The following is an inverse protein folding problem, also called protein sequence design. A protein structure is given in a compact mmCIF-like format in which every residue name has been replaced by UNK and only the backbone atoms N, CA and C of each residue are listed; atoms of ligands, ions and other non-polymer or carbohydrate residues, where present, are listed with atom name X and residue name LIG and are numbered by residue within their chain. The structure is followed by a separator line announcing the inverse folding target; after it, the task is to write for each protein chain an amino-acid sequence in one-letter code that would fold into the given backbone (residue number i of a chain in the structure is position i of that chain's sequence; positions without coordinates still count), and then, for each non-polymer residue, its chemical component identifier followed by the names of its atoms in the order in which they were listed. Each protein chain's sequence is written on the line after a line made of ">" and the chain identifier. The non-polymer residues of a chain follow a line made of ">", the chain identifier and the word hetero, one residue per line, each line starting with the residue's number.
data_IF_870323565441
#
_entry.id   IF_870323565441
#
_cell.length_a   1.000
_cell.length_b   1.000
_cell.length_c   1.000
_cell.angle_alpha   90.00
_cell.angle_beta   90.00
_cell.angle_gamma   90.00
#
_symmetry.space_group_name_H-M   'P 1'
#
loop_
_entity.id
_entity.type
_entity.pdbx_description
1 polymer ?
#
# COMPACT_ATOMS: atom_id res chain seq x y z
N UNK A 1 -0.41 -39.63 -3.27
CA UNK A 1 0.13 -38.88 -4.29
C UNK A 1 1.65 -38.53 -3.84
N UNK A 2 2.81 -39.36 -4.23
CA UNK A 2 3.96 -39.06 -4.45
C UNK A 2 4.44 -37.89 -5.03
N UNK A 3 5.19 -37.07 -4.04
CA UNK A 3 5.59 -35.45 -4.66
C UNK A 3 6.51 -35.80 -5.88
N UNK A 4 6.49 -34.98 -7.18
CA UNK A 4 6.95 -35.39 -8.30
C UNK A 4 8.73 -34.76 -7.82
N UNK A 5 9.83 -35.92 -8.38
CA UNK A 5 10.79 -35.43 -7.94
C UNK A 5 11.36 -33.71 -8.96
N UNK A 6 11.14 -34.17 -10.13
CA UNK A 6 11.30 -32.90 -10.59
C UNK A 6 9.75 -32.29 -11.80
N UNK A 7 9.79 -31.42 -12.31
CA UNK A 7 8.87 -30.77 -13.26
C UNK A 7 9.53 -29.81 -13.84
N UNK A 8 9.85 -30.35 -15.50
CA UNK A 8 10.89 -29.74 -16.35
C UNK A 8 12.24 -29.97 -15.73
N UNK A 9 12.64 -29.01 -15.85
CA UNK A 9 13.87 -28.34 -15.29
C UNK A 9 14.28 -28.20 -13.80
N UNK A 10 13.36 -27.99 -13.19
CA UNK A 10 12.96 -27.89 -11.83
C UNK A 10 12.94 -28.81 -10.82
N UNK A 11 13.61 -28.84 -9.95
CA UNK A 11 13.86 -29.44 -8.80
C UNK A 11 13.06 -29.27 -7.26
N UNK A 12 12.45 -29.93 -7.08
CA UNK A 12 10.61 -30.00 -6.42
C UNK A 12 10.94 -30.17 -4.72
N UNK A 13 10.99 -28.78 -3.97
CA UNK A 13 11.06 -28.61 -2.64
C UNK A 13 10.51 -29.63 -2.19
N UNK A 14 8.73 -28.66 -2.48
CA UNK A 14 8.05 -29.12 -1.53
C UNK A 14 6.57 -28.86 -2.27
N UNK A 15 5.49 -29.11 -1.91
CA UNK A 15 4.24 -28.62 -2.25
C UNK A 15 3.59 -27.64 -1.18
N UNK A 16 3.50 -26.56 -2.14
CA UNK A 16 3.06 -24.97 -1.36
C UNK A 16 1.39 -24.99 -1.27
N UNK A 17 0.66 -25.62 -2.17
CA UNK A 17 -0.58 -25.48 -2.25
C UNK A 17 -1.69 -26.12 -3.49
N UNK A 18 -2.84 -26.57 -2.99
CA UNK A 18 -3.86 -27.39 -3.65
C UNK A 18 -5.10 -25.86 -4.03
N UNK A 19 -5.16 -25.64 -5.28
CA UNK A 19 -6.42 -24.89 -5.91
C UNK A 19 -7.33 -25.94 -6.42
N UNK A 20 -8.13 -25.34 -7.14
CA UNK A 20 -8.95 -25.93 -7.95
C UNK A 20 -8.46 -25.79 -9.38
N UNK A 21 -7.31 -25.17 -9.84
CA UNK A 21 -7.22 -25.06 -11.53
C UNK A 21 -5.38 -26.24 -10.77
N UNK A 22 -4.83 -26.41 -10.31
CA UNK A 22 -3.77 -27.13 -9.88
C UNK A 22 -2.88 -26.88 -8.66
N UNK A 23 -2.02 -27.91 -8.61
CA UNK A 23 -1.12 -27.87 -7.36
C UNK A 23 0.39 -27.07 -7.74
N UNK A 24 0.75 -26.52 -6.56
CA UNK A 24 1.91 -25.66 -6.24
C UNK A 24 2.65 -25.68 -5.81
N UNK A 25 4.14 -25.99 -6.40
CA UNK A 25 5.18 -26.63 -6.15
C UNK A 25 6.49 -25.53 -5.98
N UNK A 26 6.89 -25.44 -4.48
CA UNK A 26 8.10 -24.68 -4.37
C UNK A 26 9.13 -25.57 -5.00
N UNK A 27 9.68 -25.02 -5.84
CA UNK A 27 11.07 -25.19 -6.46
C UNK A 27 12.39 -24.76 -6.70
N UNK A 28 13.42 -25.79 -7.23
CA UNK A 28 14.74 -25.00 -7.30
C UNK A 28 15.00 -24.68 -8.97
N UNK A 29 15.05 -23.76 -9.12
CA UNK A 29 15.94 -23.46 -10.79
C UNK A 29 17.14 -23.43 -10.62
N UNK A 30 17.87 -24.57 -10.88
CA UNK A 30 19.18 -25.13 -10.43
C UNK A 30 19.96 -24.41 -12.27
N UNK A 31 19.59 -23.75 -13.03
CA UNK A 31 20.01 -22.47 -14.29
C UNK A 31 20.47 -21.40 -13.38
N UNK A 32 19.09 -20.90 -13.17
CA UNK A 32 19.42 -19.33 -12.11
C UNK A 32 19.64 -19.32 -10.91
N UNK A 33 19.60 -20.15 -10.05
CA UNK A 33 19.99 -20.70 -8.94
C UNK A 33 19.23 -20.02 -7.79
N UNK A 34 17.93 -19.72 -8.11
CA UNK A 34 16.85 -19.14 -7.07
C UNK A 34 15.69 -20.02 -7.09
N UNK A 35 14.96 -20.12 -5.86
CA UNK A 35 13.49 -20.36 -5.24
C UNK A 35 12.40 -19.90 -6.37
N UNK A 36 11.48 -21.08 -7.05
CA UNK A 36 10.55 -20.49 -7.92
C UNK A 36 9.27 -21.18 -7.43
N UNK A 37 8.30 -20.94 -7.89
CA UNK A 37 6.80 -21.28 -7.63
C UNK A 37 6.07 -22.37 -8.80
N UNK A 38 5.71 -23.21 -8.79
CA UNK A 38 5.33 -23.97 -9.87
C UNK A 38 3.91 -24.43 -9.95
N UNK A 39 3.22 -23.88 -10.52
CA UNK A 39 1.78 -24.37 -10.49
C UNK A 39 1.24 -25.31 -11.63
N UNK A 40 0.97 -26.10 -11.40
CA UNK A 40 0.87 -27.47 -12.51
C UNK A 40 -0.59 -27.67 -12.72
N UNK A 41 -0.86 -27.85 -13.64
CA UNK A 41 -2.69 -28.17 -14.23
C UNK A 41 -3.38 -29.22 -13.70
N UNK A 42 -4.02 -29.45 -12.73
CA UNK A 42 -4.35 -30.69 -12.63
C UNK A 42 -5.72 -30.98 -13.29
N UNK A 43 -5.88 -30.54 -14.80
CA UNK A 43 -7.57 -30.79 -15.50
C UNK A 43 -7.05 -31.77 -16.78
N UNK A 44 -6.02 -31.92 -16.51
CA UNK A 44 -5.29 -32.89 -17.58
C UNK A 44 -5.59 -34.28 -17.93
N UNK A 45 -6.39 -34.75 -18.66
CA UNK A 45 -6.68 -36.51 -19.04
C UNK A 45 -5.32 -37.09 -19.85
N UNK A 46 -5.16 -37.94 -19.79
CA UNK A 46 -4.40 -39.01 -21.08
C UNK A 46 -5.09 -39.12 -21.95
N UNK A 47 -6.19 -39.18 -22.64
CA UNK A 47 -7.00 -39.17 -23.31
C UNK A 47 -7.37 -37.78 -23.90
N UNK A 48 -6.72 -36.74 -23.84
CA UNK A 48 -7.05 -35.38 -24.39
C UNK A 48 -8.13 -34.92 -24.96
N UNK A 49 -8.69 -35.65 -23.49
CA UNK A 49 -10.74 -34.99 -24.01
C UNK A 49 -10.72 -33.32 -24.98
N UNK A 50 -11.62 -33.02 -25.28
CA UNK A 50 -11.99 -31.94 -26.04
C UNK A 50 -11.87 -30.48 -24.04
N UNK A 51 -12.54 -31.39 -22.89
CA UNK A 51 -11.85 -30.34 -22.37
C UNK A 51 -10.40 -29.94 -21.42
N UNK A 52 -9.81 -31.66 -21.78
CA UNK A 52 -8.44 -31.27 -21.36
C UNK A 52 -7.48 -30.46 -21.99
N UNK A 53 -7.98 -30.52 -23.38
CA UNK A 53 -7.50 -29.61 -24.51
C UNK A 53 -7.95 -27.96 -23.96
N UNK A 54 -9.18 -28.03 -23.49
CA UNK A 54 -9.76 -26.41 -23.25
C UNK A 54 -8.53 -25.90 -21.89
N UNK A 55 -8.69 -26.84 -21.12
CA UNK A 55 -8.27 -26.45 -19.85
C UNK A 55 -6.51 -26.06 -19.79
N UNK A 56 -5.88 -27.03 -20.49
CA UNK A 56 -4.64 -26.45 -20.66
C UNK A 56 -4.73 -25.10 -22.29
N UNK A 57 -5.42 -24.60 -22.82
CA UNK A 57 -5.58 -23.20 -23.40
C UNK A 57 -5.63 -22.29 -22.69
N UNK A 58 -6.70 -22.61 -21.75
CA UNK A 58 -6.80 -21.50 -20.94
C UNK A 58 -5.89 -21.32 -19.88
N UNK A 59 -5.23 -22.53 -19.17
CA UNK A 59 -4.23 -21.92 -18.14
C UNK A 59 -2.73 -21.22 -19.00
N UNK A 60 -1.89 -21.86 -20.39
CA UNK A 60 -1.43 -20.88 -20.86
C UNK A 60 -1.80 -19.42 -21.49
N UNK A 61 -2.91 -19.42 -21.59
CA UNK A 61 -3.66 -18.17 -21.48
C UNK A 61 -3.51 -17.16 -20.88
N UNK A 62 -3.29 -17.46 -19.41
CA UNK A 62 -3.83 -17.32 -17.99
C UNK A 62 -1.97 -16.80 -17.78
N UNK A 63 -0.95 -17.44 -18.02
CA UNK A 63 0.41 -16.94 -18.16
C UNK A 63 0.79 -15.94 -19.38
N UNK A 64 0.09 -16.08 -20.27
CA UNK A 64 0.49 -15.02 -21.51
C UNK A 64 0.23 -13.53 -21.37
N UNK A 65 -1.42 -13.65 -20.77
CA UNK A 65 -1.74 -12.57 -20.09
C UNK A 65 -0.90 -11.91 -19.07
N UNK A 66 -0.90 -12.87 -18.07
CA UNK A 66 -0.57 -11.91 -16.91
C UNK A 66 1.13 -11.79 -17.13
N UNK A 67 2.09 -12.52 -17.84
CA UNK A 67 2.94 -12.24 -18.38
C UNK A 67 3.38 -11.19 -19.42
N UNK A 68 2.80 -10.48 -19.61
CA UNK A 68 2.54 -9.07 -20.38
C UNK A 68 1.83 -8.20 -19.17
N UNK A 69 1.79 -8.06 -17.94
CA UNK A 69 2.14 -7.36 -16.66
C UNK A 69 3.45 -7.38 -16.39
N UNK A 70 4.05 -6.52 -15.97
CA UNK A 70 4.89 -5.67 -15.06
C UNK A 70 4.50 -4.40 -13.99
N UNK A 71 4.15 -5.04 -12.98
CA UNK A 71 4.03 -4.58 -11.79
C UNK A 71 4.35 -5.00 -10.52
N UNK A 72 4.85 -4.02 -9.51
CA UNK A 72 5.40 -4.49 -8.20
C UNK A 72 4.43 -5.32 -7.46
N UNK A 73 3.30 -5.19 -7.60
CA UNK A 73 2.11 -5.81 -6.56
C UNK A 73 1.39 -6.57 -7.96
N UNK A 74 1.97 -7.53 -8.72
CA UNK A 74 1.67 -8.43 -9.39
C UNK A 74 2.32 -9.50 -9.81
N UNK A 75 1.94 -10.52 -9.54
CA UNK A 75 2.75 -11.73 -9.23
C UNK A 75 3.70 -12.07 -10.31
N UNK A 76 4.93 -12.03 -10.81
CA UNK A 76 5.73 -12.14 -12.02
C UNK A 76 5.33 -13.78 -12.00
N UNK A 77 5.55 -13.69 -13.77
CA UNK A 77 5.39 -15.37 -14.21
C UNK A 77 6.67 -15.57 -15.02
N UNK A 78 7.68 -16.09 -14.22
CA UNK A 78 9.05 -16.28 -15.16
C UNK A 78 9.11 -17.11 -16.33
N UNK A 79 8.59 -18.20 -16.55
CA UNK A 79 8.46 -18.93 -17.51
C UNK A 79 7.36 -20.23 -17.55
N UNK A 80 6.99 -20.21 -18.95
CA UNK A 80 5.66 -21.58 -18.78
C UNK A 80 6.26 -22.50 -19.96
N UNK A 81 5.49 -23.88 -19.47
CA UNK A 81 6.34 -25.16 -20.33
C UNK A 81 5.27 -26.02 -20.17
N UNK A 82 5.89 -27.57 -20.72
CA UNK A 82 4.98 -28.61 -20.86
C UNK A 82 6.19 -29.77 -20.53
N UNK A 83 6.10 -30.71 -19.41
CA UNK A 83 6.63 -31.86 -19.20
C UNK A 83 5.62 -33.00 -19.44
N UNK A 84 6.02 -34.16 -20.19
CA UNK A 84 5.31 -35.33 -20.45
C UNK A 84 3.76 -35.05 -20.32
N UNK A 85 3.11 -34.53 -21.29
CA UNK A 85 1.95 -33.27 -21.38
C UNK A 85 1.41 -32.62 -20.12
N UNK A 86 1.88 -32.68 -19.05
CA UNK A 86 1.55 -31.85 -17.90
C UNK A 86 2.01 -30.47 -18.12
N UNK A 87 0.69 -29.02 -18.13
CA UNK A 87 1.49 -28.34 -18.70
C UNK A 87 1.49 -27.60 -17.14
N UNK A 88 2.39 -26.32 -17.03
CA UNK A 88 2.87 -25.94 -16.17
C UNK A 88 3.78 -24.63 -16.42
N UNK A 89 3.16 -23.96 -15.15
CA UNK A 89 3.65 -22.44 -15.12
C UNK A 89 5.00 -22.08 -14.15
N UNK A 90 5.85 -21.54 -14.36
CA UNK A 90 6.55 -20.94 -13.33
C UNK A 90 6.62 -19.53 -12.71
N UNK A 91 6.73 -19.38 -11.55
CA UNK A 91 6.21 -18.07 -11.20
C UNK A 91 7.50 -17.32 -9.94
N UNK A 92 7.28 -16.28 -9.82
CA UNK A 92 8.00 -15.84 -8.14
C UNK A 92 7.79 -16.43 -7.51
N UNK A 93 8.82 -16.87 -6.45
CA UNK A 93 8.73 -17.50 -5.30
C UNK A 93 8.66 -16.41 -4.34
N UNK A 94 7.47 -16.34 -3.03
CA UNK A 94 6.96 -15.21 -2.02
C UNK A 94 7.88 -16.17 -0.92
N UNK A 95 8.83 -16.30 -0.37
CA UNK A 95 9.50 -16.63 0.97
C UNK A 95 8.92 -15.95 1.75
N UNK A 96 8.20 -16.21 2.88
CA UNK A 96 7.88 -15.97 4.55
C UNK A 96 6.24 -15.08 3.93
N UNK A 97 5.78 -15.41 2.88
CA UNK A 97 4.19 -15.07 2.62
C UNK A 97 3.14 -15.55 2.73
N UNK A 98 2.17 -15.39 2.56
CA UNK A 98 0.89 -16.14 3.13
C UNK A 98 -0.17 -15.09 2.26
N UNK A 99 -1.41 -15.54 1.78
CA UNK A 99 -2.23 -15.25 1.66
C UNK A 99 -3.04 -14.13 2.58
N UNK A 100 -4.35 -13.72 1.77
CA UNK A 100 -5.21 -12.75 2.57
C UNK A 100 -5.71 -13.40 3.44
N UNK A 101 -6.65 -14.88 3.06
CA UNK A 101 -7.57 -15.65 3.48
C UNK A 101 -6.95 -15.50 4.88
N UNK A 102 -5.96 -15.84 5.50
CA UNK A 102 -5.36 -15.47 6.84
C UNK A 102 -5.95 -14.84 7.63
N UNK A 103 -6.27 -13.25 7.34
CA UNK A 103 -6.39 -12.14 8.08
C UNK A 103 -8.27 -12.01 7.82
N UNK A 104 -9.27 -13.07 7.31
CA UNK A 104 -10.19 -12.71 6.83
C UNK A 104 -11.22 -12.95 8.13
N UNK A 105 -10.80 -13.80 9.05
CA UNK A 105 -11.07 -14.24 10.36
C UNK A 105 -11.08 -13.34 11.57
N UNK A 106 -11.97 -13.08 12.10
CA UNK A 106 -12.25 -12.22 13.25
C UNK A 106 -10.91 -12.14 14.35
N UNK A 107 -10.30 -13.37 14.29
CA UNK A 107 -9.52 -13.76 15.25
C UNK A 107 -8.05 -13.22 14.78
N UNK A 108 -7.96 -13.19 13.87
CA UNK A 108 -6.47 -12.37 12.64
C UNK A 108 -6.59 -11.41 11.97
N UNK A 109 -7.79 -10.45 12.30
CA UNK A 109 -7.96 -9.22 11.78
C UNK A 109 -6.53 -8.54 11.75
N UNK A 110 -6.14 -7.55 10.15
CA UNK A 110 -5.08 -6.44 10.42
C UNK A 110 -5.69 -5.14 11.04
N UNK A 111 -4.42 -4.21 11.60
CA UNK A 111 -4.82 -3.10 11.45
C UNK A 111 -5.46 -2.21 10.39
N UNK A 112 -6.49 -1.18 10.65
CA UNK A 112 -7.05 -0.51 9.43
C UNK A 112 -6.17 0.07 8.74
N UNK A 113 -4.64 1.10 9.35
CA UNK A 113 -3.88 1.58 8.34
C UNK A 113 -3.58 0.31 7.49
N UNK A 114 -2.91 -0.51 7.83
CA UNK A 114 -2.59 -2.06 7.22
C UNK A 114 -3.39 -2.72 6.34
N UNK A 115 -4.64 -2.37 6.02
CA UNK A 115 -5.69 -2.73 5.47
C UNK A 115 -5.76 -1.84 4.27
N UNK A 116 -5.87 -0.51 4.69
CA UNK A 116 -5.91 0.33 3.58
C UNK A 116 -4.59 0.58 2.65
N UNK A 117 -3.02 0.37 3.67
CA UNK A 117 -2.17 0.06 2.76
C UNK A 117 -2.42 -1.22 1.28
N UNK A 118 -2.83 -2.38 1.83
CA UNK A 118 -3.34 -3.27 1.16
C UNK A 118 -4.14 -2.94 -0.03
N UNK A 119 -5.12 -2.09 0.17
CA UNK A 119 -6.32 -2.31 -0.67
C UNK A 119 -6.06 -1.17 -1.37
N UNK A 120 -4.70 -0.18 -1.12
CA UNK A 120 -4.21 1.23 -2.05
C UNK A 120 -3.56 0.32 -3.09
N UNK A 121 -2.48 -0.74 -2.92
CA UNK A 121 -1.52 -1.56 -3.48
C UNK A 121 -2.22 -2.39 -4.86
N UNK A 122 -3.64 -2.68 -4.30
CA UNK A 122 -4.57 -3.55 -4.93
C UNK A 122 -5.09 -2.67 -6.09
N UNK A 123 -5.96 -1.45 -5.42
CA UNK A 123 -6.50 -1.42 -6.64
C UNK A 123 -5.20 -0.09 -7.67
N UNK A 124 -4.43 0.35 -7.12
CA UNK A 124 -3.08 0.39 -8.60
C UNK A 124 -2.83 -0.89 -9.48
N UNK A 125 -2.82 -2.05 -8.58
CA UNK A 125 -2.26 -3.17 -9.62
C UNK A 125 -3.86 -2.94 -10.84
N UNK A 126 -4.55 -3.41 -10.08
CA UNK A 126 -5.98 -3.41 -11.17
C UNK A 126 -6.21 -2.67 -11.65
N UNK A 127 -5.94 -1.11 -11.92
CA UNK A 127 -5.62 -0.20 -12.66
C UNK A 127 -5.06 -0.56 -13.17
N UNK A 128 -3.75 -0.53 -12.83
CA UNK A 128 -2.45 -1.02 -14.27
C UNK A 128 -2.68 -1.92 -15.17
N UNK A 129 -3.28 -3.16 -14.64
CA UNK A 129 -4.15 -4.09 -15.88
C UNK A 129 -4.80 -3.79 -16.17
N UNK A 130 -5.95 -3.48 -15.82
CA UNK A 130 -7.28 -2.75 -16.65
C UNK A 130 -6.78 -1.65 -17.79
N UNK A 131 -6.09 -0.54 -17.69
CA UNK A 131 -5.21 0.13 -18.83
C UNK A 131 -4.97 -0.50 -19.71
N UNK A 132 -4.40 -2.32 -19.58
CA UNK A 132 -4.00 -3.00 -20.52
C UNK A 132 -4.72 -3.64 -21.20
N UNK A 133 -5.78 -3.73 -20.95
CA UNK A 133 -7.18 -4.25 -21.40
C UNK A 133 -7.18 -5.84 -20.56
N UNK A 134 -6.48 -5.89 -19.51
CA UNK A 134 -6.82 -7.04 -18.54
C UNK A 134 -7.92 -6.83 -17.48
N UNK A 135 -8.46 -7.61 -17.23
CA UNK A 135 -9.51 -7.79 -15.91
C UNK A 135 -9.12 -9.09 -15.24
N UNK A 136 -9.11 -8.89 -14.13
CA UNK A 136 -8.65 -10.35 -13.62
C UNK A 136 -9.74 -10.94 -13.11
N UNK A 137 -10.83 -10.82 -12.82
CA UNK A 137 -12.39 -11.06 -12.74
C UNK A 137 -12.54 -12.28 -11.44
N UNK A 138 -11.70 -12.55 -11.03
CA UNK A 138 -11.32 -13.45 -9.43
C UNK A 138 -11.02 -13.66 -8.34
N UNK A 139 -10.76 -11.87 -8.12
CA UNK A 139 -10.28 -11.42 -6.74
C UNK A 139 -11.02 -11.63 -5.70
N UNK A 140 -10.06 -12.26 -4.70
CA UNK A 140 -10.29 -13.05 -3.83
C UNK A 140 -9.16 -13.15 -2.58
N UNK A 141 -9.41 -12.78 -1.41
CA UNK A 141 -8.37 -12.96 -0.38
C UNK A 141 -7.49 -14.14 -0.49
N UNK A 142 -7.56 -15.15 -1.14
CA UNK A 142 -6.94 -16.28 -1.44
C UNK A 142 -5.99 -15.81 -2.18
N UNK A 143 -6.35 -14.99 -3.58
CA UNK A 143 -5.41 -14.75 -4.72
C UNK A 143 -4.85 -13.46 -4.53
N UNK A 144 -4.35 -13.00 -3.09
CA UNK A 144 -3.85 -11.78 -2.54
C UNK A 144 -2.86 -12.28 -2.20
N UNK A 145 -1.18 -12.42 -2.41
CA UNK A 145 -0.41 -12.62 -1.18
C UNK A 145 -0.36 -11.30 -0.29
N UNK A 146 0.36 -11.66 0.71
CA UNK A 146 1.02 -10.44 1.20
C UNK A 146 2.43 -11.09 2.16
N UNK A 147 3.36 -10.43 1.50
CA UNK A 147 4.79 -10.56 1.47
C UNK A 147 5.06 -10.01 3.10
N UNK A 148 5.94 -10.82 3.53
CA UNK A 148 6.90 -10.77 5.22
C UNK A 148 7.25 -8.92 4.86
N UNK A 149 7.45 -8.40 4.26
CA UNK A 149 8.22 -6.94 4.30
C UNK A 149 6.91 -6.12 4.00
N UNK A 150 5.80 -6.68 4.34
CA UNK A 150 4.32 -6.04 3.41
C UNK A 150 3.73 -5.14 2.33
N UNK A 151 4.53 -5.89 1.30
CA UNK A 151 4.25 -5.75 -0.25
C UNK A 151 3.00 -6.84 -0.40
N UNK A 152 2.10 -6.89 -1.67
CA UNK A 152 0.98 -6.91 -2.03
C UNK A 152 1.31 -7.52 -3.04
N UNK A 153 0.91 -9.03 -3.59
CA UNK A 153 1.00 -9.68 -4.86
C UNK A 153 -0.06 -10.14 -4.96
N UNK A 154 -0.81 -9.75 -6.02
CA UNK A 154 -2.15 -10.15 -6.77
C UNK A 154 -1.68 -11.53 -7.86
N UNK A 155 -2.38 -12.59 -7.74
CA UNK A 155 -1.91 -13.90 -8.71
C UNK A 155 -3.07 -14.71 -8.92
N UNK A 156 -2.71 -15.23 -9.86
CA UNK A 156 -3.95 -15.89 -10.58
C UNK A 156 -4.96 -15.05 -11.37
N UNK A 157 -4.76 -14.31 -12.59
CA UNK A 157 -5.39 -13.28 -13.25
C UNK A 157 -6.05 -14.51 -14.20
N UNK A 158 -7.01 -14.91 -13.81
CA UNK A 158 -8.14 -15.90 -14.42
C UNK A 158 -8.78 -15.23 -15.73
N UNK A 159 -8.87 -15.95 -16.49
CA UNK A 159 -8.94 -15.59 -18.02
C UNK A 159 -10.15 -16.17 -18.01
N UNK A 160 -10.69 -17.06 -16.83
CA UNK A 160 -11.87 -17.92 -16.93
C UNK A 160 -13.64 -16.91 -17.24
N UNK A 161 -13.81 -16.71 -18.13
CA UNK A 161 -15.11 -16.31 -18.35
C UNK A 161 -15.51 -15.45 -19.81
N UNK A 162 -15.45 -15.76 -21.27
CA UNK A 162 -16.19 -15.14 -21.87
C UNK A 162 -15.76 -15.48 -23.00
N UNK A 163 -15.97 -16.79 -23.51
CA UNK A 163 -16.64 -16.41 -25.08
C UNK A 163 -17.32 -17.99 -25.98
N UNK A 164 -18.56 -17.27 -26.12
CA UNK A 164 -19.55 -17.93 -26.79
C UNK A 164 -19.89 -19.33 -26.96
N UNK A 165 -21.42 -19.83 -26.89
CA UNK A 165 -21.88 -20.84 -28.10
C UNK A 165 -21.61 -22.46 -27.40
N UNK A 166 -21.12 -22.87 -26.51
CA UNK A 166 -21.30 -23.99 -26.32
C UNK A 166 -21.54 -24.62 -24.77
N UNK A 167 -23.05 -24.63 -24.04
CA UNK A 167 -23.65 -24.89 -23.28
C UNK A 167 -23.30 -26.01 -21.99
N UNK A 168 -23.26 -25.12 -20.98
CA UNK A 168 -23.36 -26.66 -19.62
C UNK A 168 -22.78 -27.13 -18.63
N UNK A 169 -21.34 -27.37 -18.67
CA UNK A 169 -20.46 -27.86 -17.99
C UNK A 169 -19.51 -27.17 -17.65
N UNK A 170 -19.07 -26.04 -17.02
CA UNK A 170 -17.92 -25.95 -16.03
C UNK A 170 -18.53 -24.50 -14.63
N UNK A 171 -19.80 -25.38 -14.37
CA UNK A 171 -20.04 -24.92 -13.05
C UNK A 171 -18.94 -25.25 -11.68
N UNK A 172 -17.97 -25.95 -12.55
CA UNK A 172 -17.53 -26.69 -11.39
C UNK A 172 -16.00 -25.35 -11.02
N UNK A 173 -15.64 -24.97 -11.91
CA UNK A 173 -14.92 -23.55 -12.19
C UNK A 173 -15.19 -21.90 -12.22
N UNK A 174 -16.58 -21.90 -11.59
CA UNK A 174 -16.97 -20.59 -10.97
C UNK A 174 -15.84 -20.09 -9.48
N UNK A 175 -15.56 -19.23 -9.27
CA UNK A 175 -14.76 -18.94 -8.29
C UNK A 175 -15.28 -19.14 -6.67
N UNK A 176 -14.98 -18.91 -6.10
CA UNK A 176 -15.77 -18.45 -4.85
C UNK A 176 -17.13 -17.43 -5.34
N UNK A 177 -18.31 -17.93 -5.20
CA UNK A 177 -19.25 -17.09 -5.73
C UNK A 177 -19.07 -15.81 -4.90
N UNK A 178 -19.05 -15.95 -3.47
CA UNK A 178 -19.20 -14.94 -2.56
C UNK A 178 -18.69 -13.44 -3.07
N UNK A 179 -17.30 -13.44 -3.99
CA UNK A 179 -16.45 -11.96 -4.42
C UNK A 179 -17.10 -11.97 -5.66
N UNK A 180 -18.38 -12.62 -6.56
CA UNK A 180 -19.08 -12.29 -7.68
C UNK A 180 -19.51 -10.82 -7.49
N UNK A 181 -19.35 -10.09 -8.72
CA UNK A 181 -19.80 -8.85 -8.64
C UNK A 181 -21.52 -8.72 -9.53
N UNK A 182 -22.30 -8.08 -9.62
CA UNK A 182 -24.06 -8.44 -10.17
C UNK A 182 -23.94 -8.55 -10.95
N UNK A 183 -22.89 -8.26 -12.14
CA UNK A 183 -23.04 -8.19 -13.70
C UNK A 183 -21.94 -9.48 -13.89
N UNK A 184 -21.21 -10.23 -13.07
CA UNK A 184 -21.07 -11.64 -13.01
C UNK A 184 -22.10 -12.27 -13.12
N UNK A 185 -23.16 -12.14 -11.89
CA UNK A 185 -23.97 -12.78 -11.51
C UNK A 185 -24.93 -12.81 -12.41
N UNK A 186 -25.27 -11.88 -13.09
CA UNK A 186 -26.49 -11.80 -14.46
C UNK A 186 -25.53 -12.16 -15.37
N UNK A 187 -24.51 -12.74 -15.74
CA UNK A 187 -23.44 -13.00 -17.12
C UNK A 187 -23.54 -11.97 -18.48
N UNK A 188 -23.45 -10.72 -18.11
CA UNK A 188 -23.47 -9.85 -18.31
C UNK A 188 -21.95 -9.36 -18.57
N UNK A 189 -21.41 -8.56 -19.68
CA UNK A 189 -20.04 -7.76 -19.76
C UNK A 189 -19.57 -7.24 -18.62
N UNK A 190 -18.07 -8.21 -18.50
CA UNK A 190 -17.66 -7.87 -17.23
C UNK A 190 -16.22 -6.26 -17.60
N UNK A 191 -16.37 -5.55 -16.78
CA UNK A 191 -14.86 -4.46 -17.28
C UNK A 191 -14.26 -4.13 -16.27
N UNK A 192 -13.34 -3.42 -15.74
CA UNK A 192 -12.47 -3.37 -14.46
C UNK A 192 -13.26 -2.96 -13.45
N UNK A 193 -14.28 -2.20 -13.60
CA UNK A 193 -15.15 -2.03 -12.15
C UNK A 193 -15.92 -3.60 -12.05
N UNK A 194 -15.83 -4.72 -12.23
CA UNK A 194 -15.90 -6.04 -11.61
C UNK A 194 -15.03 -6.49 -10.82
N UNK A 195 -13.68 -6.28 -11.05
CA UNK A 195 -12.49 -6.26 -9.71
C UNK A 195 -12.04 -5.32 -8.43
N UNK A 196 -13.08 -4.45 -9.08
CA UNK A 196 -13.41 -3.30 -7.85
C UNK A 196 -14.36 -3.43 -7.02
N UNK A 197 -15.62 -3.83 -7.36
CA UNK A 197 -16.62 -4.71 -6.53
C UNK A 197 -15.94 -6.04 -5.96
N UNK A 198 -15.00 -6.93 -6.48
CA UNK A 198 -14.51 -8.00 -5.27
C UNK A 198 -13.35 -7.88 -4.60
N UNK A 199 -12.24 -6.72 -5.04
CA UNK A 199 -11.86 -5.99 -4.00
C UNK A 199 -12.44 -5.00 -2.72
N UNK A 200 -13.64 -4.70 -3.04
CA UNK A 200 -14.86 -4.17 -2.14
C UNK A 200 -15.41 -5.23 -1.33
N UNK A 201 -15.26 -6.41 -1.64
CA UNK A 201 -15.92 -7.46 -0.57
C UNK A 201 -14.55 -8.12 0.09
N UNK A 202 -13.79 -8.37 -0.69
CA UNK A 202 -11.89 -7.88 0.15
C UNK A 202 -12.22 -7.33 1.33
N UNK A 203 -12.31 -5.92 0.88
CA UNK A 203 -12.25 -5.25 1.95
C UNK A 203 -12.52 -5.36 2.65
N UNK A 204 -13.97 -5.34 2.84
CA UNK A 204 -14.95 -5.64 4.14
C UNK A 204 -14.41 -7.20 4.76
N UNK A 205 -14.05 -7.89 3.80
CA UNK A 205 -13.91 -8.98 4.81
C UNK A 205 -12.92 -8.86 5.67
N UNK A 206 -11.85 -8.43 5.03
CA UNK A 206 -9.87 -8.20 6.03
C UNK A 206 -10.83 -6.93 7.12
N UNK A 207 -11.82 -6.14 7.28
CA UNK A 207 -12.59 -5.16 8.16
C UNK A 207 -13.26 -5.71 9.25
N UNK A 208 -13.84 -6.64 8.78
CA UNK A 208 -15.09 -7.26 9.22
C UNK A 208 -14.82 -8.53 9.95
N UNK A 209 -13.55 -9.36 9.35
CA UNK A 209 -14.35 -10.63 9.68
C UNK A 209 -15.06 -11.76 9.25
N UNK A 210 -16.22 -11.03 8.67
CA UNK A 210 -17.52 -11.69 7.91
C UNK A 210 -17.25 -11.25 6.12
N UNK A 211 -18.17 -12.21 5.80
CA UNK A 211 -18.41 -12.02 4.31
C UNK A 211 -19.46 -10.91 3.96
N UNK A 212 -19.69 -10.14 3.15
CA UNK A 212 -20.82 -9.39 3.06
C UNK A 212 -22.01 -10.23 2.67
N UNK A 213 -22.09 -11.35 2.08
CA UNK A 213 -23.21 -12.22 1.98
C UNK A 213 -23.15 -13.65 2.24
N UNK A 214 -23.90 -14.11 2.85
CA UNK A 214 -23.12 -15.43 3.17
C UNK A 214 -25.01 -16.18 3.05
N UNK A 215 -24.89 -17.39 2.50
CA UNK A 215 -26.71 -17.85 2.01
C UNK A 215 -26.17 -20.04 2.12
N UNK A 216 -26.99 -20.41 2.52
CA UNK A 216 -26.88 -21.38 2.31
C UNK A 216 -27.63 -21.84 0.67
N UNK A 217 -27.15 -21.91 0.05
CA UNK A 217 -27.07 -22.06 -1.62
C UNK A 217 -26.77 -20.96 -2.89
N UNK A 218 -26.34 -21.42 -3.97
CA UNK A 218 -25.94 -20.40 -4.86
C UNK A 218 -26.94 -19.54 -5.35
N UNK A 219 -28.33 -20.28 -5.65
CA UNK A 219 -29.33 -19.24 -6.30
C UNK A 219 -29.81 -18.17 -4.92
N UNK A 220 -29.49 -18.64 -4.04
CA UNK A 220 -30.04 -17.69 -3.15
C UNK A 220 -28.88 -16.55 -2.76
N UNK A 221 -27.33 -16.51 -2.43
CA UNK A 221 -26.36 -16.08 -2.36
C UNK A 221 -26.21 -15.17 -4.03
N UNK A 222 -26.58 -15.78 -4.96
CA UNK A 222 -26.63 -14.77 -6.64
C UNK A 222 -27.81 -13.83 -6.28
N UNK A 223 -29.22 -14.65 -5.33
CA UNK A 223 -29.99 -13.15 -5.53
C UNK A 223 -29.56 -12.32 -4.05
N UNK A 224 -28.71 -12.39 -3.06
CA UNK A 224 -28.52 -11.38 -2.22
C UNK A 224 -27.18 -10.29 -3.05
N UNK A 225 -25.92 -11.06 -3.65
CA UNK A 225 -25.60 -10.31 -4.76
C UNK A 225 -26.44 -9.06 -5.26
N UNK A 226 -27.11 -9.81 -5.58
CA UNK A 226 -27.93 -9.04 -6.94
C UNK A 226 -29.12 -7.64 -6.12
N UNK A 227 -29.06 -7.93 -4.74
CA UNK A 227 -30.44 -7.41 -4.49
C UNK A 227 -30.50 -7.13 -2.98
N UNK A 228 -30.23 -7.30 -2.51
CA UNK A 228 -29.86 -7.10 -0.75
C UNK A 228 -28.53 -6.56 -0.39
N UNK A 229 -28.27 -5.38 0.47
CA UNK A 229 -27.17 -4.21 0.95
C UNK A 229 -26.75 -5.48 1.99
N UNK A 230 -25.62 -5.42 1.93
CA UNK A 230 -24.65 -5.68 3.00
C UNK A 230 -24.96 -4.99 4.32
N UNK A 231 -24.27 -5.59 5.80
CA UNK A 231 -24.75 -4.80 6.86
C UNK A 231 -23.38 -3.86 6.83
N UNK A 232 -23.87 -2.43 7.38
CA UNK A 232 -22.56 -1.59 6.97
C UNK A 232 -21.29 -2.14 8.13
N UNK A 233 -20.10 -1.68 7.55
CA UNK A 233 -18.93 -1.59 8.35
C UNK A 233 -19.00 -1.48 9.36
N UNK A 234 -19.12 -0.02 9.37
CA UNK A 234 -19.39 0.87 10.92
C UNK A 234 -19.88 -0.01 12.08
N UNK A 235 -20.47 -1.03 11.20
CA UNK A 235 -22.11 -1.36 12.94
C UNK A 235 -21.38 -3.00 13.34
N UNK A 236 -20.46 -3.42 12.30
CA UNK A 236 -19.88 -4.78 12.93
C UNK A 236 -18.03 -4.25 13.50
N UNK A 237 -17.63 -3.00 13.09
CA UNK A 237 -16.85 -2.58 13.61
C UNK A 237 -16.60 -0.91 13.37
N UNK A 238 -17.04 -0.65 14.85
CA UNK A 238 -17.18 0.47 14.99
C UNK A 238 -15.74 1.85 15.23
N UNK A 239 -14.41 1.12 15.46
CA UNK A 239 -13.44 1.96 15.22
C UNK A 239 -12.94 2.17 13.50
N UNK A 240 -13.88 1.48 12.67
CA UNK A 240 -13.23 1.79 11.34
C UNK A 240 -13.35 3.08 10.97
N UNK A 241 -13.02 4.24 10.54
CA UNK A 241 -13.58 5.69 10.21
C UNK A 241 -14.56 5.89 8.91
N UNK A 242 -15.83 6.25 8.96
CA UNK A 242 -16.71 6.31 8.43
C UNK A 242 -16.26 6.13 7.03
N UNK A 243 -15.52 7.04 6.35
CA UNK A 243 -14.98 7.45 4.98
C UNK A 243 -14.17 5.94 4.47
N UNK A 244 -13.83 5.20 5.41
CA UNK A 244 -13.11 3.71 4.64
C UNK A 244 -14.73 2.97 4.48
N UNK A 245 -15.19 3.00 5.46
CA UNK A 245 -16.66 2.33 5.31
C UNK A 245 -17.30 2.75 3.80
N UNK A 246 -16.97 4.30 4.01
CA UNK A 246 -17.75 4.51 2.55
C UNK A 246 -17.21 4.16 1.30
N UNK A 247 -15.70 3.76 1.33
CA UNK A 247 -15.29 3.56 0.19
C UNK A 247 -15.66 2.09 -0.21
N UNK A 248 -15.56 1.12 0.93
CA UNK A 248 -15.90 -0.12 0.97
C UNK A 248 -17.52 -0.24 0.13
N UNK A 249 -18.04 0.58 0.54
CA UNK A 249 -20.03 0.65 0.43
C UNK A 249 -19.76 0.75 -1.73
N UNK A 250 -19.03 2.14 -1.69
CA UNK A 250 -18.98 2.48 -2.94
C UNK A 250 -18.27 1.62 -3.94
N UNK A 251 -16.97 1.21 -3.46
CA UNK A 251 -16.37 -0.45 -4.45
C UNK A 251 -17.70 -1.44 -4.33
N UNK A 252 -18.36 -2.03 -3.81
CA UNK A 252 -19.49 -2.53 -4.06
C UNK A 252 -20.99 -1.99 -4.56
N UNK A 253 -20.60 -1.43 -4.66
CA UNK A 253 -22.29 -0.50 -5.65
C UNK A 253 -22.54 -1.45 -6.65
N UNK A 254 -24.10 -1.70 -6.49
CA UNK A 254 -24.64 -2.42 -7.46
C UNK A 254 -25.08 -1.62 -9.12
N UNK A 255 -24.87 -0.39 -9.08
CA UNK A 255 -24.93 0.18 -10.24
C UNK A 255 -23.62 0.41 -10.92
N UNK A 256 -23.05 0.23 -11.54
CA UNK A 256 -21.62 0.88 -12.49
C UNK A 256 -21.57 2.31 -11.92
N UNK A 257 -23.06 3.11 -12.32
CA UNK A 257 -22.26 4.89 -12.31
C UNK A 257 -22.05 5.05 -11.25
N UNK A 258 -22.54 4.52 -10.14
CA UNK A 258 -22.08 4.99 -8.64
C UNK A 258 -21.01 3.92 -7.72
N UNK A 259 -20.31 3.28 -8.66
CA UNK A 259 -19.40 2.92 -7.83
C UNK A 259 -17.83 2.94 -8.97
N UNK A 260 -16.45 3.12 -8.09
CA UNK A 260 -15.53 3.08 -8.97
C UNK A 260 -15.22 3.14 -10.17
N UNK A 261 -14.52 4.29 -10.90
CA UNK A 261 -14.57 4.22 -12.37
C UNK A 261 -13.59 3.83 -13.17
N UNK A 262 -12.21 3.74 -12.06
CA UNK A 262 -11.54 3.01 -12.08
C UNK A 262 -10.62 3.22 -10.52
N UNK A 263 -9.33 2.08 -11.16
CA UNK A 263 -8.93 1.50 -9.39
C UNK A 263 -7.87 2.86 -8.99
N UNK A 264 -7.43 3.25 -10.26
CA UNK A 264 -6.84 5.15 -9.99
C UNK A 264 -7.66 5.59 -8.15
N UNK A 265 -8.80 6.19 -9.03
CA UNK A 265 -10.11 7.13 -8.36
C UNK A 265 -10.06 6.43 -6.88
N UNK A 266 -9.91 5.02 -6.65
CA UNK A 266 -10.23 4.02 -5.74
C UNK A 266 -9.02 4.55 -4.45
N UNK A 267 -8.10 4.11 -5.18
CA UNK A 267 -6.34 4.85 -4.57
C UNK A 267 -6.70 5.61 -3.93
N UNK A 268 -7.39 7.16 -4.94
CA UNK A 268 -7.26 8.03 -4.69
C UNK A 268 -7.82 8.85 -2.87
N UNK A 269 -8.93 8.14 -2.84
CA UNK A 269 -9.49 7.89 -1.62
C UNK A 269 -9.23 7.22 -0.39
N UNK A 270 -8.61 5.76 -1.09
CA UNK A 270 -7.85 4.86 -0.17
C UNK A 270 -6.10 6.03 0.97
N UNK A 271 -5.80 6.82 -0.16
CA UNK A 271 -4.89 7.55 0.42
C UNK A 271 -5.12 8.54 1.06
N UNK A 272 -6.54 9.36 1.36
CA UNK A 272 -6.68 10.39 1.76
C UNK A 272 -7.37 9.66 3.28
N UNK A 273 -7.76 8.72 3.16
CA UNK A 273 -7.93 7.83 4.77
C UNK A 273 -6.73 7.70 5.24
N UNK A 274 -6.08 6.86 4.34
CA UNK A 274 -4.65 6.60 5.60
C UNK A 274 -3.58 8.29 5.75
N UNK A 275 -4.30 8.87 5.39
CA UNK A 275 -3.09 10.03 5.71
C UNK A 275 -4.17 10.68 6.87
N UNK A 276 -5.19 10.40 7.05
CA UNK A 276 -6.44 11.15 8.20
C UNK A 276 -5.47 9.86 9.44
N UNK A 277 -5.56 8.83 8.94
CA UNK A 277 -5.34 7.66 10.04
C UNK A 277 -3.86 7.54 10.43
N UNK A 278 -2.74 8.04 10.39
CA UNK A 278 -1.60 8.48 10.22
C UNK A 278 -1.55 9.36 10.93
N UNK A 279 -2.21 10.49 10.57
CA UNK A 279 -2.22 11.81 11.57
C UNK A 279 -3.11 11.77 12.88
N UNK A 280 -2.80 11.49 13.80
CA UNK A 280 -3.81 11.72 15.12
C UNK A 280 -4.21 12.70 15.11
N UNK A 281 -6.03 12.87 15.62
CA UNK A 281 -6.97 13.93 14.95
C UNK A 281 -6.69 15.10 15.78
N UNK A 282 -6.25 16.25 15.01
CA UNK A 282 -6.07 17.50 14.85
C UNK A 282 -5.30 18.27 15.79
N UNK A 283 -5.21 19.39 15.86
CA UNK A 283 -6.02 20.66 14.68
C UNK A 283 -5.28 21.68 14.13
N UNK A 284 -5.07 21.27 11.96
CA UNK A 284 -6.09 22.49 12.06
C UNK A 284 -6.11 22.05 10.48
N UNK A 285 -6.77 23.12 9.77
CA UNK A 285 -6.93 22.64 8.11
C UNK A 285 -5.86 23.00 7.46
N UNK A 286 -5.24 22.39 6.00
CA UNK A 286 -4.20 22.94 5.63
C UNK A 286 -4.17 24.12 5.02
N UNK A 287 -5.15 25.29 5.15
CA UNK A 287 -4.92 26.59 5.22
C UNK A 287 -4.77 27.51 6.08
N UNK A 288 -4.79 26.69 7.72
CA UNK A 288 -4.42 27.22 8.94
C UNK A 288 -2.86 27.15 8.66
N UNK A 289 -2.25 25.97 8.27
CA UNK A 289 -1.07 25.62 8.58
C UNK A 289 -0.19 26.19 7.80
N UNK A 290 -0.81 26.51 6.19
CA UNK A 290 -0.34 27.59 5.11
C UNK A 290 -0.18 28.85 6.02
N UNK A 291 -0.99 29.42 6.40
CA UNK A 291 -1.21 30.73 7.03
C UNK A 291 0.07 30.92 8.23
N UNK A 292 -0.40 30.23 8.79
CA UNK A 292 0.84 30.00 10.30
C UNK A 292 2.60 29.74 9.95
N UNK A 293 2.93 29.18 8.67
CA UNK A 293 4.20 28.77 8.45
C UNK A 293 4.79 29.90 7.71
N UNK A 294 3.55 31.01 6.84
CA UNK A 294 4.07 31.63 5.77
C UNK A 294 4.14 32.66 6.97
N UNK A 295 3.75 33.37 8.37
CA UNK A 295 4.07 34.39 9.21
C UNK A 295 5.31 34.05 10.08
N UNK A 296 6.17 33.03 9.78
CA UNK A 296 7.38 32.63 10.74
C UNK A 296 9.21 33.32 9.68
N UNK A 297 9.39 34.41 10.21
CA UNK A 297 10.80 35.29 9.95
C UNK A 297 11.41 33.64 8.67
N UNK A 298 11.58 33.04 8.93
CA UNK A 298 12.07 32.06 8.03
C UNK A 298 11.54 32.21 6.32
N UNK A 299 10.18 32.35 6.67
CA UNK A 299 9.62 31.77 5.24
C UNK A 299 9.33 33.45 4.53
N UNK A 300 9.30 34.32 5.29
CA UNK A 300 9.25 35.90 4.92
C UNK A 300 9.81 36.10 3.18
N UNK A 301 11.17 35.60 2.74
CA UNK A 301 11.28 35.72 1.55
C UNK A 301 10.65 34.58 0.50
N UNK A 302 10.10 33.69 0.93
CA UNK A 302 9.52 32.77 0.18
C UNK A 302 8.33 33.19 -0.88
N UNK A 303 7.61 32.55 -1.78
CA UNK A 303 6.75 33.06 -2.40
C UNK A 303 5.54 31.98 -2.52
N UNK A 304 4.21 32.37 -2.21
CA UNK A 304 3.25 31.70 -1.74
C UNK A 304 3.01 30.33 -2.57
N UNK A 305 3.80 29.86 -3.93
CA UNK A 305 3.81 28.14 -3.93
C UNK A 305 5.29 28.15 -3.67
N UNK A 306 6.33 28.39 -3.31
CA UNK A 306 7.79 28.75 -2.64
C UNK A 306 7.31 27.61 -1.84
N UNK A 307 6.75 28.37 -0.62
CA UNK A 307 6.11 27.92 0.86
C UNK A 307 5.67 27.05 1.03
N UNK A 308 3.90 26.26 -0.55
CA UNK A 308 3.57 25.11 -0.50
C UNK A 308 4.45 24.49 -0.82
N UNK A 309 5.40 24.70 -1.64
CA UNK A 309 6.26 23.15 -2.30
C UNK A 309 7.35 22.83 -0.78
N UNK A 310 7.35 24.08 0.21
CA UNK A 310 8.02 23.47 1.39
C UNK A 310 7.33 22.77 2.35
N UNK A 311 6.39 23.12 2.55
CA UNK A 311 5.03 22.28 3.25
C UNK A 311 4.54 21.23 2.89
N UNK A 312 4.91 20.75 1.25
CA UNK A 312 4.85 19.46 1.10
C UNK A 312 5.86 18.62 1.28
N UNK A 313 7.13 18.87 1.35
CA UNK A 313 8.64 18.30 1.73
C UNK A 313 8.83 18.25 2.89
N UNK A 314 7.83 18.79 3.86
CA UNK A 314 7.97 18.90 4.95
C UNK A 314 7.04 18.25 5.85
N UNK A 315 7.48 17.26 7.24
CA UNK A 315 6.50 17.07 8.48
C UNK A 315 6.03 17.98 9.63
N UNK A 316 4.61 17.90 9.65
CA UNK A 316 4.50 18.40 11.16
C UNK A 316 4.50 17.63 12.07
N UNK A 317 5.29 18.31 13.04
CA UNK A 317 5.53 17.02 14.38
C UNK A 317 4.89 18.05 15.49
N UNK A 318 4.32 17.28 16.29
CA UNK A 318 3.65 17.80 17.54
C UNK A 318 4.55 17.09 19.27
N UNK A 319 5.11 17.80 19.95
CA UNK A 319 5.27 17.37 21.48
C UNK A 319 4.90 17.72 22.07
N UNK A 320 4.63 17.18 23.14
CA UNK A 320 4.62 17.72 24.51
C UNK A 320 5.49 18.22 25.32
N UNK A 321 4.85 19.03 26.39
CA UNK A 321 6.39 19.12 27.60
C UNK A 321 6.82 18.51 28.15
N UNK A 322 8.21 18.77 28.50
CA UNK A 322 8.99 17.40 27.93
C UNK A 322 9.34 16.27 27.67
N UNK A 323 8.56 16.48 26.30
CA UNK A 323 8.98 15.29 25.18
C UNK A 323 10.69 15.70 24.75
N UNK A 324 11.60 14.75 24.93
CA UNK A 324 13.01 15.04 23.77
C UNK A 324 12.41 14.88 22.45
N UNK A 325 12.47 16.07 21.45
CA UNK A 325 12.69 16.41 20.05
C UNK A 325 13.96 15.72 19.65
N UNK A 326 15.29 15.53 20.06
CA UNK A 326 16.00 15.35 19.56
C UNK A 326 16.86 14.94 20.91
N UNK A 327 18.19 13.89 20.31
CA UNK A 327 18.94 13.04 21.26
C UNK A 327 20.23 13.61 21.35
N UNK A 328 20.98 13.90 21.84
CA UNK A 328 22.37 13.99 21.77
C UNK A 328 23.45 12.91 21.47
N UNK A 329 24.08 13.06 20.32
CA UNK A 329 24.60 12.03 19.48
C UNK A 329 24.20 10.95 18.61
N UNK A 330 22.86 11.16 18.59
CA UNK A 330 21.94 10.79 17.47
C UNK A 330 22.66 11.30 15.66
N UNK A 331 22.20 10.30 14.95
CA UNK A 331 22.76 10.30 13.47
C UNK A 331 21.83 11.04 12.13
N UNK A 332 20.56 11.21 13.13
CA UNK A 332 19.59 11.94 12.15
C UNK A 332 19.94 13.13 11.29
N UNK A 333 19.30 13.57 10.41
CA UNK A 333 19.51 14.32 9.61
C UNK A 333 18.51 15.51 8.94
N UNK A 334 17.64 15.31 10.04
CA UNK A 334 16.84 16.68 9.63
C UNK A 334 16.49 18.35 10.17
N UNK A 335 15.93 18.84 9.71
CA UNK A 335 16.77 20.25 10.02
C UNK A 335 14.84 20.36 10.47
N UNK A 336 14.66 21.38 11.61
CA UNK A 336 13.55 21.82 12.32
C UNK A 336 13.33 23.52 12.21
N UNK A 337 12.18 23.59 12.24
CA UNK A 337 11.61 25.22 12.59
C UNK A 337 10.54 25.23 13.68
N UNK A 338 10.46 26.24 14.34
CA UNK A 338 9.49 25.76 15.25
C UNK A 338 8.72 26.73 14.86
N UNK A 339 7.42 26.00 14.86
CA UNK A 339 5.83 26.77 14.68
C UNK A 339 5.60 27.58 15.67
N UNK A 340 5.46 26.44 16.96
CA UNK A 340 5.02 27.08 18.12
C UNK A 340 5.47 26.70 19.21
N UNK A 341 5.19 27.53 20.35
CA UNK A 341 5.83 26.95 21.47
C UNK A 341 7.24 27.18 21.33
N UNK A 342 8.00 26.91 22.61
CA UNK A 342 9.54 26.70 23.08
C UNK A 342 10.24 25.23 23.29
N UNK A 343 11.52 25.30 23.03
CA UNK A 343 12.34 24.21 23.54
C UNK A 343 13.64 24.53 23.72
N UNK A 344 14.48 23.71 24.98
CA UNK A 344 15.51 24.11 25.27
C UNK A 344 16.41 23.21 25.14
N UNK A 345 17.59 23.96 24.53
CA UNK A 345 18.58 22.75 24.03
C UNK A 345 19.52 22.70 25.28
N UNK A 346 20.22 21.38 25.62
CA UNK A 346 20.31 20.68 26.53
C UNK A 346 21.69 20.09 26.20
N UNK A 347 22.58 20.29 26.82
CA UNK A 347 24.26 19.58 26.61
C UNK A 347 24.62 18.98 28.23
N UNK A 348 25.12 17.82 28.00
CA UNK A 348 25.71 16.96 29.28
C UNK A 348 25.06 17.50 30.32
N UNK A 349 23.32 17.00 30.21
CA UNK A 349 22.54 17.55 31.25
C UNK A 349 22.20 18.32 31.79
N UNK A 350 22.95 19.88 31.10
CA UNK A 350 22.46 21.19 30.93
C UNK A 350 22.47 22.02 30.30
N UNK A 351 20.82 22.76 30.30
CA UNK A 351 19.93 23.62 29.68
C UNK A 351 21.33 24.70 28.95
N UNK A 352 21.66 25.16 27.93
CA UNK A 352 22.43 26.32 27.27
C UNK A 352 21.47 26.97 27.13
N UNK A 353 20.41 26.91 25.89
CA UNK A 353 19.14 27.93 25.61
C UNK A 353 18.58 27.47 25.47
N UNK A 354 17.55 28.20 25.56
CA UNK A 354 16.16 28.52 24.99
C UNK A 354 15.71 29.14 23.07
N UNK A 355 15.22 28.22 22.54
CA UNK A 355 14.65 28.39 21.27
C UNK A 355 13.20 28.38 21.07
N UNK A 356 12.83 29.20 20.36
CA UNK A 356 11.24 29.87 20.36
C UNK A 356 10.32 30.27 19.20
N UNK A 357 9.27 30.22 19.08
CA UNK A 357 8.52 30.71 17.86
C UNK A 357 9.40 31.12 16.91
N UNK A 358 9.97 30.16 15.74
CA UNK A 358 10.58 31.06 14.49
C UNK A 358 11.96 30.38 14.45
N UNK A 359 12.70 30.07 15.71
CA UNK A 359 13.86 29.63 15.41
C UNK A 359 13.73 28.28 15.01
N UNK A 360 15.11 27.86 14.25
CA UNK A 360 15.41 26.76 13.75
C UNK A 360 16.24 26.12 14.52
N UNK A 361 16.38 24.42 14.48
CA UNK A 361 18.05 23.45 14.81
C UNK A 361 17.66 22.58 13.83
N UNK A 362 19.08 22.12 14.76
CA UNK A 362 19.64 20.60 13.54
C UNK A 362 20.17 21.02 12.29
N UNK A 363 20.76 22.24 12.16
CA UNK A 363 21.67 22.91 11.14
C UNK A 363 22.79 21.55 10.48
N UNK A 364 23.82 21.96 11.94
CA UNK A 364 24.92 20.97 12.00
C UNK A 364 24.40 19.73 11.38
N UNK A 365 23.06 18.57 11.53
CA UNK A 365 23.52 17.62 11.31
C UNK A 365 23.21 17.68 9.57
N UNK A 366 22.26 18.33 9.54
CA UNK A 366 21.78 18.74 8.37
C UNK A 366 22.77 19.46 7.06
N UNK A 367 23.74 19.81 7.32
CA UNK A 367 25.07 20.27 6.63
C UNK A 367 26.06 19.20 6.49
N UNK A 368 26.64 18.76 7.67
CA UNK A 368 27.75 18.13 7.71
C UNK A 368 27.71 16.96 8.28
N UNK A 369 26.52 16.23 8.21
CA UNK A 369 26.03 14.82 8.40
C UNK A 369 27.15 14.44 9.17
N UNK A 370 27.28 15.14 10.86
CA UNK A 370 27.86 15.17 11.75
C UNK A 370 26.80 14.66 13.23
N UNK A 371 26.97 14.01 14.15
CA UNK A 371 26.31 13.77 15.21
C UNK A 371 25.52 14.75 15.99
N UNK A 372 24.48 15.10 16.68
CA UNK A 372 23.29 16.15 17.00
C UNK A 372 24.63 16.23 18.11
N UNK A 373 24.93 17.81 18.31
CA UNK A 373 26.15 17.64 19.50
C UNK A 373 25.38 18.44 20.93
N UNK A 374 23.74 18.41 21.33
CA UNK A 374 23.17 18.56 21.86
C UNK A 374 21.78 18.02 21.80
N UNK A 375 20.79 17.85 22.85
CA UNK A 375 19.64 17.44 22.83
C UNK A 375 18.80 18.73 23.41
N UNK A 376 17.57 18.50 22.24
CA UNK A 376 16.37 19.46 22.02
C UNK A 376 15.02 18.83 22.94
N UNK A 377 14.44 19.48 23.79
CA UNK A 377 13.73 19.13 25.14
C UNK A 377 12.65 20.14 24.72
N UNK A 378 11.21 19.52 24.43
CA UNK A 378 10.21 20.30 24.42
C UNK A 378 9.85 21.25 25.91
N UNK A 379 9.61 22.28 25.99
CA UNK A 379 9.18 23.46 27.23
C UNK A 379 8.10 22.98 27.77
N UNK A 380 7.15 23.50 26.73
CA UNK A 380 5.75 23.38 26.53
C UNK A 380 5.39 22.44 25.27
N UNK A 381 4.17 22.56 25.17
CA UNK A 381 3.44 21.79 23.84
C UNK A 381 4.15 22.87 22.75
N UNK A 382 5.18 22.06 21.99
CA UNK A 382 5.53 22.42 20.86
C UNK A 382 5.08 21.96 19.26
N UNK A 383 5.25 22.97 18.26
CA UNK A 383 4.46 22.32 16.93
C UNK A 383 6.16 22.63 16.42
N UNK A 384 6.54 21.79 15.15
CA UNK A 384 7.16 21.78 14.54
C UNK A 384 7.28 21.47 13.31
N UNK A 385 7.98 22.66 12.37
CA UNK A 385 8.21 21.86 10.64
C UNK A 385 9.25 21.14 10.41
N UNK A 386 9.57 20.07 10.98
CA UNK A 386 10.85 19.00 10.24
C UNK A 386 10.83 18.87 8.67
N UNK A 387 11.85 19.29 8.26
CA UNK A 387 12.26 19.18 6.58
C UNK A 387 13.22 18.37 6.87
N UNK A 388 13.09 17.24 5.91
CA UNK A 388 13.87 16.28 5.39
C UNK A 388 14.38 16.47 4.11
N UNK A 389 16.38 16.69 3.87
CA UNK A 389 17.15 16.79 3.46
C UNK A 389 16.46 15.73 1.91
N UNK A 390 16.31 14.47 2.02
CA UNK A 390 16.04 14.18 1.00
C UNK A 390 14.46 14.22 -0.07
N UNK A 391 13.60 14.43 0.80
CA UNK A 391 12.58 15.31 0.50
C UNK A 391 12.08 16.84 0.30
N UNK A 392 13.32 17.55 0.14
CA UNK A 392 13.61 18.65 -0.15
C UNK A 392 13.85 18.60 -1.48
N UNK A 393 14.79 17.77 -2.13
CA UNK A 393 15.71 17.36 -3.23
C UNK A 393 14.15 16.90 -4.06
N UNK A 394 13.14 17.01 -3.67
CA UNK A 394 11.77 17.09 -4.97
C UNK A 394 10.83 18.39 -4.81
N UNK A 395 11.40 19.13 -4.32
CA UNK A 395 10.75 20.83 -4.40
C UNK A 395 11.28 21.24 -5.87
N UNK A 396 10.50 22.41 -6.08
CA UNK A 396 11.61 23.29 -7.43
C UNK A 396 12.72 23.75 -7.40
N UNK A 397 13.74 23.80 -8.32
CA UNK A 397 15.07 24.38 -8.01
C UNK A 397 15.11 25.42 -6.95
N UNK A 398 14.33 26.15 -7.96
CA UNK A 398 14.15 27.72 -7.20
C UNK A 398 13.99 27.64 -5.80
N UNK A 399 13.21 26.85 -5.31
CA UNK A 399 12.49 26.39 -3.52
C UNK A 399 13.88 26.04 -3.16
N UNK A 400 14.39 24.92 -3.39
CA UNK A 400 16.13 24.46 -2.68
C UNK A 400 16.58 25.44 -3.01
N UNK A 401 16.80 26.53 -3.68
CA UNK A 401 18.07 27.53 -3.87
C UNK A 401 17.56 28.55 -2.79
N UNK A 402 16.26 28.98 -2.66
CA UNK A 402 15.81 30.02 -1.90
C UNK A 402 15.84 29.32 -0.09
N UNK A 403 15.62 28.52 -0.23
CA UNK A 403 15.22 27.46 1.29
C UNK A 403 16.87 27.80 1.52
N UNK A 404 18.03 27.04 0.49
CA UNK A 404 19.48 26.99 1.14
C UNK A 404 20.06 28.65 1.89
N UNK A 405 19.91 29.26 0.65
CA UNK A 405 19.70 31.03 1.03
C UNK A 405 19.52 31.62 2.65
N UNK A 406 18.43 31.28 2.62
CA UNK A 406 17.78 31.91 4.05
C UNK A 406 18.71 30.95 5.41
N UNK A 407 18.32 29.47 5.12
CA UNK A 407 19.28 28.52 5.74
C UNK A 407 20.55 28.80 6.50
N UNK A 408 21.58 29.43 5.22
CA UNK A 408 22.64 29.25 5.35
C UNK A 408 22.68 31.16 6.00
N UNK A 409 22.04 32.22 5.90
CA UNK A 409 21.93 32.96 6.70
C UNK A 409 21.90 32.75 8.04
N UNK A 410 20.63 32.41 8.22
CA UNK A 410 20.02 31.91 9.84
C UNK A 410 21.42 31.14 10.42
N UNK A 411 22.24 30.37 9.52
CA UNK A 411 23.29 29.73 10.26
C UNK A 411 24.86 30.98 10.98
N UNK A 412 24.26 32.07 9.55
CA UNK A 412 25.56 32.84 9.44
C UNK A 412 25.42 33.63 11.20
N UNK A 413 24.24 33.91 11.13
CA UNK A 413 23.31 34.70 12.35
C UNK A 413 23.75 34.47 13.40
N UNK A 414 23.14 32.96 13.79
CA UNK A 414 23.77 32.34 15.00
C UNK A 414 25.24 32.00 15.47
N UNK A 415 25.76 31.85 14.26
CA UNK A 415 27.29 31.57 14.66
C UNK A 415 27.87 33.20 15.08
N UNK A 416 27.20 34.24 14.56
CA UNK A 416 27.56 35.51 15.17
C UNK A 416 27.30 36.20 16.36
N UNK A 417 26.17 36.15 16.57
CA UNK A 417 25.26 36.13 18.24
C UNK A 417 26.47 35.26 19.02
N UNK A 418 26.53 33.76 18.91
CA UNK A 418 26.96 32.94 20.05
C UNK A 418 28.53 33.32 19.82
N UNK A 419 29.52 34.10 18.88
CA UNK A 419 30.71 34.18 18.82
C UNK A 419 30.89 35.89 19.83
N UNK A 420 29.71 36.76 19.72
CA UNK A 420 29.63 37.62 20.18
C UNK A 420 29.37 37.20 22.25
N UNK A 421 28.56 36.67 22.20
CA UNK A 421 28.31 36.27 23.83
C UNK A 421 29.61 35.88 24.25
N UNK A 422 30.34 34.91 23.71
CA UNK A 422 31.55 34.38 23.83
C UNK A 422 32.44 35.48 24.08
N UNK A 423 32.71 36.52 23.71
CA UNK A 423 33.37 37.37 23.40
C UNK A 423 33.50 38.06 24.43
N UNK A 424 32.13 38.30 25.13
CA UNK A 424 31.60 39.13 26.47
C UNK A 424 32.40 38.25 27.39
N UNK A 425 32.04 37.11 27.81
CA UNK A 425 32.87 36.29 28.70
C UNK A 425 34.32 36.18 28.72
N UNK A 426 35.18 36.84 27.46
CA UNK A 426 36.31 36.87 27.68
C UNK A 426 36.91 38.38 28.46
N UNK A 427 35.91 39.36 27.98
CA UNK A 427 36.68 40.58 28.72
C UNK A 427 36.12 41.02 30.23
#
# INVERSE_FOLDING_TARGET
>A
MKIPEKIGKYEVISCVGRGSMGIVYACHDPFADRKVAIKVCSIVDENQSQASRLAKKLFFNEAHTTGALDHPSILSVLDAGEDADQPYIVLEFIDGGDTLKRYIDKENLLSIDRTVEILFQCAKALDYANRRGVIHRDIKATNILLTADGRVKICDFGIAQYSSSDQTQVMGLLGSPRYMSPEQAREEDVTGQTDLYSLGVVAYELLTGEAPFAANGLSKLINQILHEDPTPVGDLRPDVPEQLAQIVAKAMSKQLDARYQSGQEMAVDLANVFSSLVEPASPAPAEDKFNTVRELPFFNEFTDDEVAEVLDAAEWKQYQSLDSVVDEGNLEHSFFIIVSGDVAVVKAAKQISTLTKGDCFGEMSYVTKTQRSASIVAIDDVELLRVDAALMEQASTATQLRFNQIFLRTLIERLTNTSEELARYVA
#
